data_IF_802598813817
#
_entry.id   IF_802598813817
#
_cell.length_a   1.000
_cell.length_b   1.000
_cell.length_c   1.000
_cell.angle_alpha   90.00
_cell.angle_beta   90.00
_cell.angle_gamma   90.00
#
_symmetry.space_group_name_H-M   'P 1'
#
loop_
_entity.id
_entity.type
_entity.pdbx_description
1 polymer ?
#
# COMPACT_ATOMS: atom_id res chain seq x y z
N UNK A 1 2.77 -25.45 14.86
CA UNK A 1 4.45 -24.84 14.09
C UNK A 1 5.01 -24.22 14.80
N UNK A 2 6.94 -24.50 14.23
CA UNK A 2 7.91 -24.47 15.30
C UNK A 2 7.93 -23.05 15.27
N UNK A 3 7.75 -22.22 16.34
CA UNK A 3 8.48 -20.75 16.48
C UNK A 3 9.30 -20.14 16.04
N UNK A 4 9.18 -20.13 14.59
CA UNK A 4 10.72 -19.37 13.94
C UNK A 4 11.00 -17.49 14.54
N UNK A 5 11.67 -17.44 15.66
CA UNK A 5 11.54 -16.32 16.07
C UNK A 5 12.12 -15.19 15.14
N UNK A 6 11.83 -14.91 14.30
CA UNK A 6 12.26 -13.94 13.16
C UNK A 6 12.08 -12.74 13.69
N UNK A 7 13.47 -11.62 13.79
CA UNK A 7 13.63 -10.41 14.07
C UNK A 7 12.78 -9.63 12.56
N UNK A 8 12.15 -9.06 12.79
CA UNK A 8 11.42 -7.91 11.37
C UNK A 8 12.51 -7.02 11.89
N UNK A 9 12.95 -6.49 10.58
CA UNK A 9 13.46 -4.81 9.92
C UNK A 9 12.76 -4.39 9.09
N UNK A 10 13.55 -2.54 9.68
CA UNK A 10 12.65 -2.31 8.44
C UNK A 10 13.58 -2.03 6.94
N UNK A 11 14.75 -2.83 6.98
CA UNK A 11 14.88 -2.78 5.86
C UNK A 11 14.82 -4.25 4.36
N UNK A 12 13.54 -5.36 5.73
CA UNK A 12 13.32 -6.55 4.94
C UNK A 12 12.24 -6.61 5.05
N UNK A 13 11.15 -6.69 3.82
CA UNK A 13 9.81 -6.65 3.58
C UNK A 13 9.25 -7.74 3.11
N UNK A 14 10.19 -8.77 3.27
CA UNK A 14 9.59 -10.36 2.66
C UNK A 14 8.77 -10.74 3.41
N UNK A 15 7.27 -11.24 2.27
CA UNK A 15 5.79 -11.12 3.18
C UNK A 15 5.97 -12.58 2.99
N UNK A 16 6.64 -13.12 2.78
CA UNK A 16 6.41 -15.12 3.31
C UNK A 16 6.97 -15.71 4.32
N UNK A 17 7.65 -14.31 5.40
CA UNK A 17 8.74 -14.81 6.39
C UNK A 17 7.41 -15.67 7.78
N UNK A 18 5.83 -15.29 7.55
CA UNK A 18 5.26 -16.05 8.86
C UNK A 18 3.93 -16.97 7.57
N UNK A 19 4.22 -17.21 6.23
CA UNK A 19 3.57 -18.33 5.50
C UNK A 19 1.86 -17.99 5.12
N UNK A 20 1.38 -16.55 5.14
CA UNK A 20 -0.05 -16.25 5.49
C UNK A 20 0.14 -15.94 4.09
N UNK A 21 -1.28 -15.82 3.49
CA UNK A 21 -1.71 -15.77 1.97
C UNK A 21 -2.04 -14.36 1.67
N UNK A 22 -2.55 -13.53 2.55
CA UNK A 22 -3.07 -12.14 2.15
C UNK A 22 -2.30 -11.36 3.22
N UNK A 23 -2.17 -11.71 4.37
CA UNK A 23 -1.90 -10.65 5.58
C UNK A 23 -0.44 -11.21 5.86
N UNK A 24 0.53 -9.91 6.34
CA UNK A 24 1.87 -10.15 6.53
C UNK A 24 1.91 -9.04 7.54
N UNK A 25 2.79 -8.62 8.40
CA UNK A 25 3.26 -8.00 9.19
C UNK A 25 4.89 -7.51 8.90
N UNK A 26 4.84 -6.13 8.79
CA UNK A 26 6.14 -5.40 8.50
C UNK A 26 6.69 -4.41 9.37
N UNK A 27 8.01 -4.43 10.17
CA UNK A 27 8.32 -3.05 10.26
C UNK A 27 8.36 -1.70 9.46
N UNK A 28 7.50 -1.00 9.20
CA UNK A 28 7.22 -0.06 8.27
C UNK A 28 8.14 1.24 8.55
N UNK A 29 9.79 1.71 7.77
CA UNK A 29 10.00 2.86 7.89
C UNK A 29 9.20 4.03 8.04
N UNK A 30 8.41 4.14 6.92
CA UNK A 30 7.03 5.57 6.22
C UNK A 30 6.20 5.23 7.32
N UNK A 31 5.60 4.32 8.04
CA UNK A 31 4.78 4.34 8.95
C UNK A 31 5.10 4.63 10.65
N UNK A 32 6.20 4.45 10.59
CA UNK A 32 7.02 4.42 12.06
C UNK A 32 6.43 3.64 13.39
N UNK A 33 6.30 2.25 12.73
CA UNK A 33 6.34 1.03 13.63
C UNK A 33 5.82 -0.52 12.85
N UNK A 34 4.97 -1.15 13.64
CA UNK A 34 4.46 -2.41 12.88
C UNK A 34 3.40 -2.23 12.08
N UNK A 35 3.91 -2.24 11.09
CA UNK A 35 2.44 -1.93 9.89
C UNK A 35 1.77 -3.72 9.07
N UNK A 36 0.61 -3.90 9.27
CA UNK A 36 0.17 -5.27 9.12
C UNK A 36 -0.44 -5.12 7.82
N UNK A 37 0.29 -5.81 6.45
CA UNK A 37 0.08 -5.46 5.51
C UNK A 37 -1.56 -6.67 4.85
N UNK A 38 -2.12 -5.73 4.16
CA UNK A 38 -2.97 -6.90 3.06
C UNK A 38 -2.33 -7.05 1.65
N UNK A 39 -2.22 -8.18 0.66
CA UNK A 39 -2.05 -8.18 -0.22
C UNK A 39 -2.76 -8.91 -0.95
N UNK A 40 -3.70 -8.02 -2.02
CA UNK A 40 -4.61 -8.48 -2.53
C UNK A 40 -3.71 -9.29 -3.99
N UNK A 41 -2.75 -9.15 -4.49
CA UNK A 41 -1.76 -9.50 -5.50
C UNK A 41 -1.00 -10.80 -5.27
N UNK A 42 -1.46 -11.81 -4.48
CA UNK A 42 -1.17 -13.08 -4.06
C UNK A 42 -0.22 -13.73 -5.31
N UNK A 43 -0.92 -13.65 -6.81
CA UNK A 43 -0.16 -14.25 -7.82
C UNK A 43 1.00 -13.34 -8.76
N UNK A 44 1.11 -12.26 -7.67
CA UNK A 44 2.11 -11.09 -8.34
C UNK A 44 2.01 -10.69 -9.73
N UNK A 45 0.72 -10.39 -9.49
CA UNK A 45 0.01 -9.74 -10.84
C UNK A 45 0.23 -7.96 -10.85
N UNK A 46 0.46 -7.35 -11.53
CA UNK A 46 0.39 -5.84 -11.71
C UNK A 46 0.19 -5.24 -12.57
N UNK A 47 -1.28 -4.33 -12.94
CA UNK A 47 -1.27 -3.89 -13.95
C UNK A 47 -0.02 -2.62 -14.45
N UNK A 48 0.93 -2.14 -13.15
CA UNK A 48 2.19 -1.04 -13.75
C UNK A 48 3.56 -2.28 -13.72
N UNK A 49 4.24 -2.07 -13.95
CA UNK A 49 5.89 -2.95 -13.91
C UNK A 49 6.63 -2.22 -13.79
N UNK A 50 6.94 -1.29 -12.24
CA UNK A 50 8.10 -0.04 -12.78
C UNK A 50 9.41 -0.76 -12.43
N UNK A 51 10.32 0.05 -13.07
CA UNK A 51 11.71 -0.33 -12.89
C UNK A 51 12.42 -0.37 -11.22
N UNK A 52 11.41 -0.06 -10.55
CA UNK A 52 12.22 -0.31 -9.02
C UNK A 52 11.77 -1.46 -8.51
N UNK A 53 10.74 -2.07 -8.92
CA UNK A 53 9.69 -2.99 -8.33
C UNK A 53 10.29 -4.56 -7.85
N UNK A 54 10.68 -4.89 -6.56
CA UNK A 54 11.25 -6.06 -6.19
C UNK A 54 10.69 -7.11 -6.04
N UNK A 55 9.09 -7.14 -6.45
CA UNK A 55 7.98 -8.35 -6.90
C UNK A 55 9.15 -9.39 -7.59
N UNK A 56 9.13 -10.76 -6.74
CA UNK A 56 9.81 -12.06 -8.14
C UNK A 56 8.63 -12.25 -9.21
N UNK A 57 9.34 -12.39 -9.97
CA UNK A 57 8.78 -13.06 -11.28
C UNK A 57 7.35 -12.14 -11.52
N UNK A 58 7.13 -10.61 -11.29
CA UNK A 58 6.10 -9.64 -11.74
C UNK A 58 5.68 -10.05 -12.87
N UNK A 59 4.23 -10.27 -12.96
CA UNK A 59 3.80 -10.37 -14.61
C UNK A 59 2.89 -9.21 -14.72
N UNK A 60 2.38 -9.03 -15.82
CA UNK A 60 1.40 -7.83 -16.21
C UNK A 60 -0.49 -8.84 -16.19
N UNK A 61 -0.66 -7.84 -15.18
CA UNK A 61 -2.57 -8.35 -14.91
C UNK A 61 -3.12 -7.46 -13.70
N UNK A 62 -4.30 -8.53 -13.23
CA UNK A 62 -5.08 -7.85 -12.10
C UNK A 62 -4.72 -9.11 -10.97
N UNK A 63 -5.37 -8.72 -9.89
CA UNK A 63 -5.34 -9.65 -8.49
C UNK A 63 -6.14 -11.06 -9.14
N UNK A 64 -5.42 -12.15 -8.20
CA UNK A 64 -6.43 -13.39 -8.10
C UNK A 64 -7.89 -13.12 -7.65
N UNK A 65 -9.31 -13.72 -7.92
CA UNK A 65 -10.28 -13.56 -7.04
C UNK A 65 -9.59 -13.93 -5.40
N UNK A 66 -10.43 -13.28 -4.74
CA UNK A 66 -9.83 -12.82 -3.29
C UNK A 66 -11.10 -14.20 -2.49
N UNK A 67 -10.46 -14.90 -1.75
CA UNK A 67 -11.00 -15.91 -1.05
C UNK A 67 -10.65 -14.61 0.51
N UNK A 68 -12.35 -14.10 0.64
CA UNK A 68 -13.13 -13.21 2.10
C UNK A 68 -13.06 -13.77 3.44
N UNK A 69 -13.13 -14.85 3.08
CA UNK A 69 -12.93 -15.92 4.32
C UNK A 69 -11.56 -16.13 4.85
N UNK A 70 -10.57 -16.54 3.85
CA UNK A 70 -9.45 -16.77 4.53
C UNK A 70 -8.87 -15.73 5.10
N UNK A 71 -9.12 -14.68 3.99
CA UNK A 71 -8.56 -13.08 4.50
C UNK A 71 -8.91 -12.68 5.88
N UNK A 72 -10.41 -12.98 5.79
CA UNK A 72 -10.72 -12.51 7.74
C UNK A 72 -10.09 -13.65 8.42
N UNK A 73 -9.99 -15.03 8.30
CA UNK A 73 -9.38 -15.46 9.42
C UNK A 73 -7.85 -14.96 9.96
N UNK A 74 -7.22 -15.11 8.56
CA UNK A 74 -6.01 -14.46 8.35
C UNK A 74 -5.69 -13.29 9.30
N UNK A 75 -6.51 -12.29 8.87
CA UNK A 75 -6.71 -10.84 9.47
C UNK A 75 -6.35 -10.88 11.00
N UNK A 76 -7.82 -11.72 11.64
CA UNK A 76 -8.08 -12.29 13.03
C UNK A 76 -6.89 -12.48 13.71
N UNK A 77 -6.19 -13.59 13.09
CA UNK A 77 -5.29 -14.36 13.63
C UNK A 77 -4.14 -13.42 13.75
N UNK A 78 -3.65 -12.57 12.77
CA UNK A 78 -2.15 -11.48 13.17
C UNK A 78 -2.68 -10.09 13.81
N UNK A 79 -4.22 -9.79 13.69
CA UNK A 79 -4.48 -8.72 15.12
C UNK A 79 -4.39 -9.45 16.07
N UNK A 80 -4.82 -10.35 16.74
CA UNK A 80 -4.81 -11.29 18.00
C UNK A 80 -3.18 -11.59 18.18
N UNK A 81 -2.42 -12.05 17.41
CA UNK A 81 -1.18 -11.94 17.38
C UNK A 81 -0.52 -10.82 18.03
N UNK A 82 -0.94 -9.55 17.07
CA UNK A 82 -0.46 -8.23 17.54
C UNK A 82 -0.65 -8.14 18.75
N UNK A 83 -2.01 -7.96 19.32
CA UNK A 83 -2.71 -7.40 20.66
C UNK A 83 -2.39 -8.00 21.87
N UNK A 84 -2.90 -9.39 21.47
CA UNK A 84 -3.06 -10.22 22.78
C UNK A 84 -1.89 -11.13 23.01
N UNK A 85 -0.44 -11.09 22.18
CA UNK A 85 0.14 -12.05 22.41
C UNK A 85 1.88 -11.04 22.70
N UNK A 86 3.04 -11.77 22.40
CA UNK A 86 4.08 -11.39 22.82
C UNK A 86 4.63 -11.18 21.32
N UNK A 87 4.06 -10.95 20.31
CA UNK A 87 4.32 -10.74 18.68
C UNK A 87 5.19 -9.84 18.20
N UNK A 88 4.80 -8.77 19.17
CA UNK A 88 5.46 -7.37 18.90
C UNK A 88 6.94 -7.59 19.52
N UNK A 89 6.65 -7.60 20.95
CA UNK A 89 8.27 -7.95 21.99
C UNK A 89 9.19 -8.70 21.02
N UNK A 90 8.73 -9.93 20.62
CA UNK A 90 9.64 -11.19 20.19
C UNK A 90 10.13 -10.86 18.88
N UNK A 91 9.32 -10.15 17.94
CA UNK A 91 9.88 -10.26 16.69
C UNK A 91 9.97 -8.91 16.14
N UNK A 92 10.39 -7.69 16.84
CA UNK A 92 9.91 -6.44 16.25
C UNK A 92 11.22 -5.79 17.21
N UNK A 93 12.17 -4.37 16.86
CA UNK A 93 12.71 -3.31 17.24
C UNK A 93 12.19 -3.16 18.67
N UNK A 94 13.06 -2.84 19.89
CA UNK A 94 12.21 -2.05 21.54
C UNK A 94 11.58 -0.77 20.76
N UNK A 95 10.45 -0.72 21.34
CA UNK A 95 9.31 0.30 21.61
C UNK A 95 8.80 0.80 19.84
N UNK A 96 8.98 -0.80 19.28
CA UNK A 96 7.66 -0.75 18.10
C UNK A 96 6.50 -0.60 18.35
N UNK A 97 5.28 0.15 18.22
CA UNK A 97 3.59 -0.23 18.07
C UNK A 97 3.67 -0.16 16.72
N UNK A 98 2.39 -0.50 17.17
CA UNK A 98 0.70 -0.98 16.15
C UNK A 98 0.94 0.29 15.03
N UNK A 99 1.38 0.53 13.82
CA UNK A 99 1.19 1.41 13.22
C UNK A 99 0.03 2.09 12.53
N UNK A 100 -0.52 0.74 11.58
CA UNK A 100 -1.59 0.59 10.94
C UNK A 100 -1.90 -0.60 10.32
N UNK A 101 -3.03 -0.87 9.57
CA UNK A 101 -3.55 -2.07 8.59
C UNK A 101 -3.69 -1.09 7.52
N UNK A 102 -2.45 -2.06 6.52
CA UNK A 102 -2.14 -1.32 5.22
C UNK A 102 -2.64 -2.58 4.19
N UNK A 103 -3.81 -1.49 3.34
CA UNK A 103 -4.28 -2.67 1.97
C UNK A 103 -2.46 -1.90 0.90
N UNK A 104 -1.97 -2.84 0.64
CA UNK A 104 -0.55 -2.69 0.14
C UNK A 104 -0.08 -4.56 -0.41
N UNK A 105 0.34 -4.23 -1.27
CA UNK A 105 0.86 -5.60 -1.89
C UNK A 105 1.52 -5.64 -3.13
N UNK A 106 1.57 -6.65 -3.95
CA UNK A 106 2.54 -7.08 -5.16
C UNK A 106 2.02 -6.45 -5.84
N UNK A 107 0.84 -6.16 -6.10
CA UNK A 107 0.13 -4.94 -7.17
C UNK A 107 -0.86 -3.85 -6.95
N UNK A 108 -1.90 -4.04 -7.83
CA UNK A 108 -2.54 -2.73 -7.51
C UNK A 108 -3.94 -2.96 -6.72
N UNK A 109 -4.12 -2.74 -5.42
CA UNK A 109 -5.45 -3.36 -4.58
C UNK A 109 -6.35 -2.63 -5.41
N UNK A 110 -6.30 -1.66 -5.51
CA UNK A 110 -8.07 -1.20 -6.30
C UNK A 110 -8.80 -1.45 -7.35
N UNK A 111 -7.26 -2.77 -8.22
CA UNK A 111 -7.71 -3.55 -9.28
C UNK A 111 -8.66 -4.85 -8.64
N UNK A 112 -8.88 -5.19 -7.57
CA UNK A 112 -9.59 -5.78 -6.90
C UNK A 112 -10.95 -5.53 -7.09
N UNK A 113 -11.79 -6.44 -7.62
CA UNK A 113 -13.28 -6.26 -7.60
C UNK A 113 -13.90 -6.29 -5.82
N UNK A 114 -13.48 -7.22 -5.36
CA UNK A 114 -13.71 -7.47 -3.74
C UNK A 114 -13.33 -6.66 -2.67
N UNK A 115 -12.23 -5.84 -3.24
CA UNK A 115 -12.41 -4.48 -2.58
C UNK A 115 -12.51 -3.92 -1.49
N UNK A 116 -13.71 -3.60 -1.68
CA UNK A 116 -14.81 -3.18 -0.76
C UNK A 116 -15.18 -4.59 0.15
N UNK A 117 -15.40 -5.56 0.42
CA UNK A 117 -15.19 -6.53 1.06
C UNK A 117 -14.04 -6.79 2.22
N UNK A 118 -13.10 -6.39 0.88
CA UNK A 118 -11.61 -6.48 2.20
C UNK A 118 -11.79 -5.55 3.47
N UNK A 119 -12.34 -4.37 2.19
CA UNK A 119 -12.51 -2.96 3.20
C UNK A 119 -13.25 -3.58 4.80
N UNK A 120 -14.43 -3.58 4.01
CA UNK A 120 -15.50 -4.16 5.34
C UNK A 120 -14.76 -5.18 6.13
N UNK A 121 -14.27 -6.54 6.14
CA UNK A 121 -13.46 -7.05 6.73
C UNK A 121 -12.40 -6.30 7.69
N UNK A 122 -11.78 -5.75 7.08
CA UNK A 122 -10.98 -4.91 7.97
C UNK A 122 -11.57 -3.90 8.75
N UNK A 123 -12.18 -3.24 8.96
CA UNK A 123 -12.99 -2.27 9.61
C UNK A 123 -13.64 -3.31 10.76
N UNK A 124 -14.31 -4.54 9.91
CA UNK A 124 -14.84 -5.44 11.61
C UNK A 124 -13.96 -6.32 12.30
N UNK A 125 -12.80 -6.59 11.76
CA UNK A 125 -11.60 -6.87 12.47
C UNK A 125 -11.66 -5.81 13.55
N UNK A 126 -10.65 -4.44 13.14
CA UNK A 126 -10.53 -3.52 14.05
C UNK A 126 -11.50 -2.96 15.02
N UNK A 127 -12.70 -2.83 14.63
CA UNK A 127 -13.95 -2.72 15.98
C UNK A 127 -13.96 -3.69 16.76
N UNK A 128 -13.96 -5.12 16.53
CA UNK A 128 -13.68 -6.41 17.43
C UNK A 128 -12.24 -5.98 18.12
N UNK A 129 -11.12 -5.73 17.72
CA UNK A 129 -10.15 -5.57 18.72
C UNK A 129 -10.03 -4.40 19.28
N UNK A 130 -11.12 -3.13 19.29
CA UNK A 130 -11.30 -1.89 19.62
C UNK A 130 -10.15 -1.01 19.43
N UNK A 131 -9.35 -1.41 17.89
CA UNK A 131 -8.74 -0.33 17.46
C UNK A 131 -9.00 0.45 16.49
N UNK A 132 -10.04 0.04 15.76
CA UNK A 132 -11.03 1.00 14.85
C UNK A 132 -10.62 2.89 15.72
N UNK A 133 -10.23 3.57 14.55
CA UNK A 133 -9.91 4.71 15.08
C UNK A 133 -9.01 5.33 15.31
N UNK A 134 -8.12 4.33 16.16
CA UNK A 134 -7.01 4.22 17.03
C UNK A 134 -6.00 4.24 15.76
N UNK A 135 -5.81 3.40 15.33
CA UNK A 135 -4.80 3.19 14.32
C UNK A 135 -5.12 3.68 12.60
N UNK A 136 -4.66 4.09 11.92
CA UNK A 136 -5.10 4.59 10.64
C UNK A 136 -5.57 3.03 9.13
N UNK A 137 -6.06 2.61 8.38
CA UNK A 137 -6.30 2.18 7.33
C UNK A 137 -5.65 2.95 6.65
N UNK A 138 -4.53 2.11 6.02
CA UNK A 138 -3.82 3.19 4.64
C UNK A 138 -4.45 2.10 3.38
N UNK A 139 -4.06 2.72 2.31
CA UNK A 139 -4.30 2.56 1.06
C UNK A 139 -3.31 2.55 0.26
N UNK A 140 -2.26 1.88 -0.29
CA UNK A 140 -1.12 2.27 -0.98
C UNK A 140 -1.62 1.68 -2.51
N UNK A 141 -1.50 3.07 -3.42
CA UNK A 141 -2.40 2.80 -4.58
C UNK A 141 -1.38 3.48 -5.75
N UNK A 142 -1.18 3.22 -6.67
CA UNK A 142 -0.97 3.91 -8.36
C UNK A 142 -2.30 4.82 -9.03
N UNK A 143 -3.52 4.38 -8.49
CA UNK A 143 -4.37 5.02 -8.96
C UNK A 143 -5.18 4.96 -10.04
N UNK A 144 -4.68 3.80 -10.41
CA UNK A 144 -5.24 3.04 -12.09
C UNK A 144 -7.02 2.97 -11.77
N UNK A 145 -7.79 2.51 -10.62
CA UNK A 145 -8.71 1.78 -10.50
C UNK A 145 -9.84 3.24 -9.12
N UNK A 146 -8.95 3.96 -9.10
CA UNK A 146 -9.90 4.84 -8.22
C UNK A 146 -11.02 5.45 -8.22
N UNK A 147 -11.21 5.47 -9.84
CA UNK A 147 -12.17 6.55 -10.36
C UNK A 147 -13.48 5.34 -10.23
N UNK A 148 -13.37 4.06 -10.02
CA UNK A 148 -14.47 3.05 -9.67
C UNK A 148 -14.13 2.80 -8.22
N UNK A 149 -13.97 3.62 -7.18
CA UNK A 149 -13.97 2.91 -5.80
C UNK A 149 -14.20 4.46 -4.68
N UNK A 150 -14.29 5.61 -5.23
CA UNK A 150 -14.88 6.73 -4.33
C UNK A 150 -15.06 6.59 -3.47
N UNK A 151 -16.28 5.39 -3.16
CA UNK A 151 -16.94 4.90 -1.91
C UNK A 151 -16.10 4.85 -0.98
N UNK A 152 -14.98 3.59 -1.41
CA UNK A 152 -14.31 2.82 -0.80
C UNK A 152 -13.54 4.07 -0.18
N UNK A 153 -13.24 5.10 -0.48
CA UNK A 153 -12.49 6.17 -0.22
C UNK A 153 -13.02 7.11 1.07
N UNK A 154 -14.24 7.27 0.70
CA UNK A 154 -14.62 7.74 2.05
C UNK A 154 -15.18 7.08 3.18
N UNK A 155 -15.08 5.51 2.56
CA UNK A 155 -15.15 4.72 4.02
C UNK A 155 -13.46 4.70 4.93
N UNK A 156 -12.78 5.00 4.62
CA UNK A 156 -11.27 5.18 4.58
C UNK A 156 -11.24 6.37 5.39
N UNK A 157 -12.01 7.57 4.84
CA UNK A 157 -11.90 8.31 5.04
C UNK A 157 -12.78 8.64 6.72
N UNK A 158 -14.03 8.25 6.62
CA UNK A 158 -14.49 7.98 8.10
C UNK A 158 -13.90 7.21 9.02
N UNK A 159 -13.45 6.27 9.08
CA UNK A 159 -12.35 5.89 10.06
C UNK A 159 -10.98 6.53 10.53
N UNK A 160 -10.62 8.08 10.21
CA UNK A 160 -9.15 8.58 9.71
C UNK A 160 -7.95 7.60 8.96
N UNK A 161 -8.42 6.85 8.20
CA UNK A 161 -7.38 6.80 7.17
C UNK A 161 -6.98 7.48 6.43
N UNK A 162 -5.61 6.73 5.59
CA UNK A 162 -5.08 7.61 4.36
C UNK A 162 -5.09 7.28 3.50
N UNK A 163 -4.90 7.66 2.26
CA UNK A 163 -4.17 7.20 0.61
C UNK A 163 -3.73 7.61 0.47
N UNK A 164 -2.07 7.02 0.21
CA UNK A 164 -0.89 6.90 -0.35
C UNK A 164 -0.71 6.87 -1.64
N UNK A 165 -1.08 8.04 -2.32
CA UNK A 165 -0.74 8.10 -3.84
C UNK A 165 0.74 8.11 -4.94
N UNK A 166 0.90 7.11 -5.24
CA UNK A 166 2.37 6.73 -6.32
C UNK A 166 2.25 7.32 -7.35
N UNK A 167 3.08 8.64 -7.46
CA UNK A 167 3.92 9.46 -8.76
C UNK A 167 5.16 9.58 -8.77
N UNK A 168 5.82 8.59 -9.90
CA UNK A 168 6.92 8.81 -9.64
C UNK A 168 7.47 9.75 -10.99
N UNK A 169 6.67 10.26 -12.00
CA UNK A 169 7.13 10.87 -13.22
C UNK A 169 5.46 11.94 -13.31
N UNK A 170 6.53 12.83 -14.12
CA UNK A 170 4.96 14.25 -14.44
C UNK A 170 4.74 14.13 -16.47
N UNK A 171 5.45 13.45 -16.93
CA UNK A 171 5.40 13.08 -18.30
C UNK A 171 5.10 11.73 -18.72
N UNK A 172 4.53 12.03 -20.01
CA UNK A 172 4.37 10.09 -20.71
C UNK A 172 5.55 9.84 -21.07
N UNK A 173 6.64 10.10 -21.55
CA UNK A 173 8.36 9.29 -21.68
C UNK A 173 8.50 8.96 -20.50
N UNK A 174 9.12 9.81 -19.43
CA UNK A 174 9.48 9.21 -17.49
C UNK A 174 8.61 8.08 -17.45
N UNK A 175 6.84 8.79 -17.36
CA UNK A 175 5.81 7.36 -16.57
C UNK A 175 6.37 6.66 -17.45
N UNK A 176 6.34 6.16 -18.86
CA UNK A 176 6.53 5.00 -19.83
C UNK A 176 7.83 4.21 -19.32
N UNK A 177 8.85 5.30 -19.02
CA UNK A 177 9.95 4.88 -18.69
C UNK A 177 9.73 3.74 -17.49
N UNK A 178 9.69 4.24 -16.09
CA UNK A 178 9.64 4.25 -15.12
C UNK A 178 8.75 3.15 -14.28
N UNK A 179 7.08 3.70 -15.08
CA UNK A 179 6.54 2.39 -14.26
C UNK A 179 5.53 1.35 -15.39
N UNK A 180 6.57 1.72 -16.69
CA UNK A 180 5.80 1.20 -17.54
C UNK A 180 4.54 0.88 -18.16
N UNK A 181 4.20 2.10 -18.46
CA UNK A 181 2.50 2.07 -19.03
C UNK A 181 2.37 3.07 -19.26
N UNK A 182 1.49 3.36 -20.26
CA UNK A 182 1.13 4.59 -20.88
C UNK A 182 -0.55 4.98 -20.44
N UNK A 183 0.48 6.28 -19.32
CA UNK A 183 -0.74 6.98 -18.77
C UNK A 183 -0.61 8.33 -18.94
N UNK A 184 -1.50 8.92 -19.07
CA UNK A 184 -1.53 11.05 -19.29
C UNK A 184 -1.74 11.17 -18.08
N UNK A 185 -0.32 11.88 -17.71
CA UNK A 185 -0.51 13.03 -16.75
C UNK A 185 -1.54 13.72 -15.71
N UNK A 186 -2.35 14.19 -17.08
CA UNK A 186 -3.63 14.41 -16.47
C UNK A 186 -5.11 13.73 -16.07
N UNK A 187 -4.65 12.55 -16.37
CA UNK A 187 -5.60 11.25 -16.05
C UNK A 187 -5.33 11.32 -14.35
N UNK A 188 -3.69 11.20 -14.38
CA UNK A 188 -3.63 10.39 -12.90
C UNK A 188 -3.62 11.93 -12.15
N UNK A 189 -3.31 13.08 -12.63
CA UNK A 189 -3.97 14.46 -11.61
C UNK A 189 -5.47 13.89 -11.23
N UNK A 190 -6.57 13.45 -12.60
CA UNK A 190 -7.53 13.74 -11.86
C UNK A 190 -7.96 13.03 -11.32
N UNK A 191 -6.86 11.35 -10.95
CA UNK A 191 -7.03 10.55 -9.81
C UNK A 191 -6.74 10.96 -8.65
N UNK A 192 -5.44 11.67 -8.44
CA UNK A 192 -5.15 12.33 -7.71
C UNK A 192 -6.38 13.67 -6.70
N UNK A 193 -6.78 14.08 -7.30
CA UNK A 193 -8.00 14.60 -7.14
C UNK A 193 -9.11 13.89 -6.58
N UNK A 194 -9.58 13.17 -7.03
CA UNK A 194 -10.42 12.35 -6.75
C UNK A 194 -10.04 11.47 -5.23
N UNK A 195 -9.14 11.25 -4.90
CA UNK A 195 -8.13 11.01 -3.60
C UNK A 195 -8.14 11.84 -2.67
N UNK A 196 -7.75 12.83 -3.10
CA UNK A 196 -7.62 14.19 -1.79
C UNK A 196 -8.92 14.76 -1.49
N UNK A 197 -10.19 15.17 -2.78
CA UNK A 197 -11.22 15.13 -2.09
C UNK A 197 -12.38 14.20 -1.11
N UNK A 198 -11.46 12.99 -1.11
CA UNK A 198 -12.50 12.05 -0.65
C UNK A 198 -11.46 11.64 0.87
N UNK A 199 -10.30 11.68 0.84
CA UNK A 199 -9.66 11.42 2.03
C UNK A 199 -8.13 12.15 2.51
N UNK A 200 -7.71 12.13 3.08
CA UNK A 200 -6.09 12.54 3.12
C UNK A 200 -5.28 12.21 2.59
N UNK A 201 -4.74 12.54 1.81
CA UNK A 201 -4.17 12.02 0.56
C UNK A 201 -2.16 12.23 0.66
N UNK A 202 -1.11 11.34 0.63
CA UNK A 202 0.50 11.33 0.74
C UNK A 202 0.37 11.15 -0.79
N UNK A 203 1.08 12.27 -1.16
CA UNK A 203 1.93 11.79 -2.16
C UNK A 203 3.54 10.69 -1.82
N UNK A 204 3.37 9.84 -2.74
CA UNK A 204 4.65 9.11 -2.77
C UNK A 204 5.31 8.77 -4.07
N UNK A 205 6.57 8.83 -4.07
CA UNK A 205 7.46 9.47 -5.10
C UNK A 205 8.96 8.85 -4.93
N UNK A 206 9.36 8.08 -6.04
CA UNK A 206 10.60 7.19 -6.28
C UNK A 206 11.29 7.93 -6.95
N UNK A 207 12.22 8.70 -6.84
CA UNK A 207 13.29 9.85 -7.39
C UNK A 207 14.57 7.72 -7.66
N UNK A 208 14.72 8.25 -9.09
CA UNK A 208 15.55 6.87 -8.87
C UNK A 208 17.03 7.25 -10.14
N UNK A 209 17.99 6.45 -9.61
CA UNK A 209 19.63 6.19 -10.34
C UNK A 209 19.14 6.09 -11.44
N UNK A 210 19.35 5.76 -12.75
CA UNK A 210 18.93 5.04 -13.72
C UNK A 210 20.34 4.92 -14.63
N UNK A 211 21.40 3.87 -14.97
CA UNK A 211 22.74 3.68 -15.16
C UNK A 211 23.40 4.55 -14.33
N UNK A 212 23.04 4.57 -13.45
CA UNK A 212 24.22 5.30 -12.75
C UNK A 212 23.96 7.08 -12.61
N UNK A 213 23.06 7.62 -13.60
CA UNK A 213 22.76 8.89 -13.51
C UNK A 213 21.56 9.38 -12.67
N UNK A 214 21.80 10.51 -12.15
CA UNK A 214 20.66 11.11 -11.55
C UNK A 214 19.57 11.68 -12.50
N UNK A 215 18.11 11.98 -11.62
CA UNK A 215 17.34 12.54 -12.27
C UNK A 215 17.85 14.03 -12.95
N UNK A 216 17.77 14.33 -14.21
CA UNK A 216 18.22 15.68 -14.76
C UNK A 216 17.39 16.74 -13.89
N UNK A 217 17.84 17.79 -14.08
CA UNK A 217 16.99 19.06 -13.68
C UNK A 217 15.60 19.39 -14.02
N UNK A 218 15.61 19.12 -15.26
CA UNK A 218 14.21 19.41 -16.22
C UNK A 218 13.29 18.53 -15.85
N UNK A 219 13.71 17.10 -15.54
CA UNK A 219 12.45 16.19 -15.04
C UNK A 219 12.02 16.46 -13.31
N UNK A 220 13.17 17.19 -12.38
CA UNK A 220 12.77 17.50 -11.32
C UNK A 220 11.70 18.71 -11.36
N UNK A 221 12.06 19.71 -12.42
CA UNK A 221 11.39 20.76 -12.59
C UNK A 221 10.08 20.41 -12.84
N UNK A 222 9.64 19.43 -13.88
CA UNK A 222 8.21 19.06 -14.49
C UNK A 222 8.07 18.23 -13.20
N UNK A 223 8.04 17.96 -12.64
CA UNK A 223 7.74 17.09 -11.42
C UNK A 223 7.03 18.17 -10.60
N UNK A 224 8.16 19.00 -9.91
CA UNK A 224 7.34 19.65 -8.87
C UNK A 224 6.50 21.08 -9.59
N UNK A 225 6.41 21.10 -10.61
CA UNK A 225 5.11 22.02 -10.88
C UNK A 225 3.85 20.87 -11.30
N UNK A 226 4.20 20.13 -11.99
CA UNK A 226 3.16 18.82 -11.79
C UNK A 226 2.70 18.50 -10.13
N UNK A 227 3.08 18.97 -9.20
CA UNK A 227 2.28 18.38 -7.42
C UNK A 227 2.69 19.23 -7.28
N UNK A 228 3.08 20.94 -7.18
CA UNK A 228 3.31 22.01 -6.61
C UNK A 228 1.85 22.44 -6.00
N UNK A 229 0.60 22.47 -7.25
CA UNK A 229 -0.63 22.81 -7.10
C UNK A 229 -1.43 22.17 -5.89
N UNK A 230 -0.81 21.10 -5.61
CA UNK A 230 -1.79 19.80 -4.63
C UNK A 230 -0.88 19.94 -3.12
N UNK A 231 -0.28 20.78 -2.96
CA UNK A 231 0.86 20.53 -1.57
C UNK A 231 -0.01 20.74 -0.19
N UNK A 232 -0.84 21.27 -0.64
CA UNK A 232 -1.98 22.07 0.84
C UNK A 232 -3.41 21.54 0.59
N UNK A 233 -3.73 20.41 -0.45
CA UNK A 233 -5.20 19.96 -0.45
C UNK A 233 -5.15 18.75 0.62
#
# INVERSE_FOLDING_TARGET
MNKKTYTLHAEDHDRNIFDSKYIYPVVSRRAGGLSLGVNLNTNNACNWQCIYCEIPNLTRGGPEPIDIDLLKDELNFWVNQIINSSFIQDNTPPGTTFADVALSGNGEPTAAPEFLNVLEVIIDCLKEFSLIDKIPIRLITNGSFISKKKECLNIINQHHGEIWFKIDAADEDSIKRINQVNLDPNSMINHLKICAEACQTVIQTCFLKINHQLPANDFLENYSRLIKPYEHI
#
